data_IF_389424664612
#
_entry.id   IF_389424664612
#
_cell.length_a   1.000
_cell.length_b   1.000
_cell.length_c   1.000
_cell.angle_alpha   90.00
_cell.angle_beta   90.00
_cell.angle_gamma   90.00
#
_symmetry.space_group_name_H-M   'P 1'
#
loop_
_entity.id
_entity.type
_entity.pdbx_description
1 polymer ?
#
# COMPACT_ATOMS: atom_id res chain seq x y z
N UNK A 1 -3.98 -21.27 -40.40
CA UNK A 1 -4.27 -20.44 -41.19
C UNK A 1 -4.98 -19.29 -40.58
N UNK A 2 -3.78 -18.83 -39.62
CA UNK A 2 -3.81 -17.61 -38.57
C UNK A 2 -3.06 -16.80 -38.73
N UNK A 3 -1.60 -16.94 -39.43
CA UNK A 3 -0.66 -15.58 -38.93
C UNK A 3 -0.75 -14.40 -40.11
N UNK A 4 -1.32 -15.13 -41.89
CA UNK A 4 -1.71 -14.17 -42.71
C UNK A 4 -2.35 -13.47 -42.58
N UNK A 5 -3.77 -13.75 -41.35
CA UNK A 5 -5.26 -12.92 -41.47
C UNK A 5 -4.58 -11.95 -40.28
N UNK A 6 -3.37 -12.20 -39.23
CA UNK A 6 -2.77 -10.68 -38.04
C UNK A 6 -2.01 -9.92 -39.00
N UNK A 7 -1.13 -10.35 -39.70
CA UNK A 7 -0.46 -9.57 -40.96
C UNK A 7 -1.02 -8.67 -41.93
N UNK A 8 -2.54 -9.22 -42.51
CA UNK A 8 -3.82 -8.28 -42.91
C UNK A 8 -3.83 -7.53 -41.82
N UNK A 9 -4.86 -7.57 -40.88
CA UNK A 9 -4.90 -6.81 -39.64
C UNK A 9 -3.76 -5.91 -39.23
N UNK A 10 -2.64 -5.66 -39.11
CA UNK A 10 -1.85 -4.92 -38.65
C UNK A 10 -1.17 -3.93 -40.12
N UNK A 11 -1.29 -4.79 -40.66
CA UNK A 11 -1.41 -3.32 -42.54
C UNK A 11 -2.55 -2.56 -42.66
N UNK A 12 -3.62 -2.82 -42.31
CA UNK A 12 -4.62 -2.25 -42.36
C UNK A 12 -4.70 -1.44 -41.46
N UNK A 13 -4.56 -1.69 -39.83
CA UNK A 13 -4.12 -0.57 -39.27
C UNK A 13 -3.43 0.73 -39.08
N UNK A 14 -2.55 0.13 -39.96
CA UNK A 14 -1.16 1.08 -40.10
C UNK A 14 -1.72 2.13 -41.47
N UNK A 15 -2.58 1.77 -42.48
CA UNK A 15 -2.92 2.31 -43.09
C UNK A 15 -4.41 3.66 -42.72
N UNK A 16 -4.96 2.90 -41.94
CA UNK A 16 -6.21 3.94 -41.11
C UNK A 16 -5.12 4.98 -40.75
N UNK A 17 -3.84 5.02 -39.47
CA UNK A 17 -3.54 5.77 -39.06
C UNK A 17 -3.00 6.89 -39.82
N UNK A 18 -2.40 6.44 -40.61
CA UNK A 18 -1.72 7.68 -41.93
C UNK A 18 -3.02 7.94 -42.43
N UNK A 19 -3.82 7.73 -42.68
CA UNK A 19 -5.36 8.24 -42.98
C UNK A 19 -6.20 9.70 -42.11
N UNK A 20 -5.57 9.01 -41.14
CA UNK A 20 -6.30 9.51 -39.94
C UNK A 20 -5.01 11.28 -39.47
N UNK A 21 -4.02 10.95 -39.65
CA UNK A 21 -2.87 11.92 -39.87
C UNK A 21 -3.13 12.73 -41.25
N UNK A 22 -3.49 12.20 -42.65
CA UNK A 22 -4.05 13.06 -43.36
C UNK A 22 -4.60 13.96 -43.51
N UNK A 23 -5.98 13.57 -42.57
CA UNK A 23 -7.29 14.08 -42.47
C UNK A 23 -7.06 15.09 -41.33
N UNK A 24 -6.29 15.12 -40.57
CA UNK A 24 -5.83 16.02 -39.53
C UNK A 24 -5.08 17.45 -39.92
N UNK A 25 -3.84 16.91 -41.27
CA UNK A 25 -3.00 18.27 -41.87
C UNK A 25 -4.13 18.39 -42.64
N UNK A 26 -5.01 18.35 -43.26
CA UNK A 26 -6.21 19.18 -43.97
C UNK A 26 -6.89 19.94 -43.43
N UNK A 27 -7.49 19.73 -42.42
CA UNK A 27 -8.03 20.46 -41.39
C UNK A 27 -7.21 21.90 -40.61
N UNK A 28 -6.12 21.57 -40.92
CA UNK A 28 -5.19 22.99 -39.95
C UNK A 28 -5.08 23.91 -41.70
N UNK A 29 -5.17 23.82 -42.99
CA UNK A 29 -4.84 24.44 -44.04
C UNK A 29 -6.04 25.11 -43.93
N UNK A 30 -7.08 25.29 -43.23
CA UNK A 30 -8.71 25.96 -43.83
C UNK A 30 -9.27 27.12 -42.35
N UNK A 31 -8.18 27.33 -41.92
CA UNK A 31 -8.41 28.70 -40.80
C UNK A 31 -7.80 29.56 -41.52
N UNK A 32 -8.65 30.91 -41.94
CA UNK A 32 -8.06 32.26 -41.96
C UNK A 32 -7.98 32.93 -40.96
N UNK A 33 -7.24 33.74 -40.93
CA UNK A 33 -7.03 34.67 -40.11
C UNK A 33 -7.79 35.72 -40.28
N UNK A 34 -8.59 36.24 -39.32
CA UNK A 34 -9.05 37.87 -39.12
C UNK A 34 -7.92 38.99 -37.80
N UNK A 35 -7.25 38.94 -38.81
CA UNK A 35 -6.71 40.17 -37.62
C UNK A 35 -7.72 41.55 -37.19
N UNK A 36 -7.33 41.33 -35.79
CA UNK A 36 -7.72 42.79 -35.17
C UNK A 36 -6.82 43.27 -34.07
N UNK A 37 -5.91 43.86 -34.10
CA UNK A 37 -5.32 44.91 -33.35
C UNK A 37 -5.07 44.77 -32.10
N UNK A 38 -3.40 44.84 -31.99
CA UNK A 38 -2.87 45.46 -31.03
C UNK A 38 -1.19 45.27 -31.07
N UNK A 39 -0.37 46.02 -30.97
CA UNK A 39 1.69 45.81 -30.89
C UNK A 39 1.91 45.66 -29.51
N UNK A 40 3.27 44.98 -29.87
CA UNK A 40 4.03 44.43 -28.80
C UNK A 40 5.07 45.40 -28.22
N UNK A 41 4.47 45.45 -26.58
CA UNK A 41 5.85 45.89 -25.99
C UNK A 41 6.98 45.00 -24.96
N UNK A 42 7.58 45.09 -25.64
CA UNK A 42 9.07 44.81 -24.93
C UNK A 42 9.35 44.27 -23.24
N UNK A 43 9.49 43.60 -22.71
CA UNK A 43 10.11 44.17 -21.24
C UNK A 43 11.47 43.01 -21.03
N UNK A 44 12.25 43.97 -21.27
CA UNK A 44 13.40 43.40 -20.41
C UNK A 44 13.65 43.13 -19.00
N UNK A 45 14.92 42.05 -18.69
CA UNK A 45 14.69 41.66 -17.27
C UNK A 45 15.14 42.46 -16.44
N UNK A 46 14.19 43.22 -15.34
CA UNK A 46 14.16 44.28 -14.43
C UNK A 46 15.59 43.75 -13.39
N UNK A 47 16.48 44.49 -13.46
CA UNK A 47 17.53 45.05 -12.60
C UNK A 47 17.23 45.75 -11.08
N UNK A 48 17.12 45.11 -10.51
CA UNK A 48 16.89 45.79 -9.05
C UNK A 48 17.64 46.90 -9.20
N UNK A 49 17.55 48.12 -8.51
CA UNK A 49 18.46 49.00 -8.24
C UNK A 49 17.94 49.44 -6.76
N UNK A 50 18.72 49.33 -6.19
CA UNK A 50 18.33 49.81 -4.62
C UNK A 50 18.85 51.08 -4.73
N UNK A 51 17.85 52.24 -4.44
CA UNK A 51 18.79 53.48 -3.74
C UNK A 51 18.51 53.48 -2.50
N UNK A 52 19.92 54.07 -1.75
CA UNK A 52 19.85 54.57 -0.55
C UNK A 52 19.03 55.76 -0.23
N UNK A 53 18.50 55.04 1.18
CA UNK A 53 18.02 56.68 2.02
C UNK A 53 18.25 56.11 3.33
N UNK A 54 19.19 56.68 3.90
CA UNK A 54 19.71 56.58 5.13
C UNK A 54 18.60 57.02 5.82
N UNK A 55 18.79 55.97 7.18
CA UNK A 55 17.96 56.36 8.76
C UNK A 55 19.20 56.04 9.72
N UNK A 56 19.81 56.62 10.43
CA UNK A 56 20.61 56.61 11.59
C UNK A 56 20.02 56.38 12.93
N UNK A 57 20.10 55.26 13.73
CA UNK A 57 20.69 55.32 15.14
C UNK A 57 20.89 53.96 16.05
N UNK A 58 22.09 53.94 15.99
CA UNK A 58 22.50 53.15 17.48
C UNK A 58 21.68 52.22 18.24
N UNK A 59 22.24 50.81 17.92
CA UNK A 59 22.63 50.17 18.85
C UNK A 59 23.17 48.82 18.60
N UNK A 60 24.46 48.18 18.59
CA UNK A 60 24.91 47.53 17.68
C UNK A 60 24.73 46.02 18.39
N UNK A 61 23.09 45.53 19.01
CA UNK A 61 22.68 44.43 19.20
C UNK A 61 21.51 43.93 18.57
N UNK A 62 20.31 44.81 18.73
CA UNK A 62 19.21 45.12 18.14
C UNK A 62 18.70 45.20 16.49
N UNK A 63 19.72 46.11 15.89
CA UNK A 63 19.35 46.35 14.80
C UNK A 63 19.43 44.88 13.50
N UNK A 64 20.27 44.28 13.98
CA UNK A 64 20.29 42.79 13.59
C UNK A 64 19.38 41.70 13.43
N UNK A 65 18.13 41.71 14.80
CA UNK A 65 17.00 41.13 14.96
C UNK A 65 15.72 41.71 13.95
N UNK A 66 15.87 42.81 13.54
CA UNK A 66 15.12 43.58 13.17
C UNK A 66 15.12 43.21 11.20
N UNK A 67 16.31 43.48 11.02
CA UNK A 67 16.56 43.51 9.96
C UNK A 67 16.14 41.65 9.39
N UNK A 68 16.73 40.23 10.21
CA UNK A 68 16.34 39.35 9.79
C UNK A 68 14.88 39.29 9.78
N UNK A 69 14.09 40.27 10.52
CA UNK A 69 12.00 39.44 10.87
C UNK A 69 11.70 40.17 9.38
N UNK A 70 12.67 41.25 8.92
CA UNK A 70 12.33 41.49 7.35
C UNK A 70 12.67 41.48 6.27
N UNK A 71 13.96 40.42 6.31
CA UNK A 71 13.68 39.71 5.85
C UNK A 71 13.39 38.46 5.67
N UNK A 72 12.82 37.33 6.25
CA UNK A 72 12.31 36.33 6.73
C UNK A 72 10.98 36.42 5.67
N UNK A 73 10.38 37.87 6.48
CA UNK A 73 8.85 38.48 5.87
C UNK A 73 9.05 39.09 3.70
N UNK A 74 10.68 38.80 3.68
CA UNK A 74 10.63 39.32 2.73
C UNK A 74 10.78 37.80 1.55
N UNK A 75 11.65 36.55 2.31
CA UNK A 75 11.16 35.32 2.20
C UNK A 75 10.07 34.02 2.35
N UNK A 76 8.98 34.68 2.97
CA UNK A 76 8.13 34.62 2.87
C UNK A 76 7.06 34.79 1.77
N UNK A 77 7.44 35.78 0.93
CA UNK A 77 7.12 36.33 -0.18
C UNK A 77 7.61 35.20 -1.62
N UNK A 78 8.25 34.71 -1.19
CA UNK A 78 8.90 34.01 -2.58
C UNK A 78 8.61 32.79 -2.71
N UNK A 79 8.40 32.46 -3.84
CA UNK A 79 7.36 31.40 -4.15
C UNK A 79 8.48 30.34 -5.08
N UNK A 80 8.65 29.57 -4.72
CA UNK A 80 9.73 28.14 -5.50
C UNK A 80 8.94 27.53 -5.68
N UNK A 81 8.93 27.83 -7.74
CA UNK A 81 8.07 26.93 -8.27
C UNK A 81 8.41 25.89 -8.76
N UNK A 82 7.68 24.75 -9.02
CA UNK A 82 8.14 23.21 -9.46
C UNK A 82 7.13 24.01 -11.31
N UNK A 83 7.83 24.17 -11.64
CA UNK A 83 7.05 24.66 -13.01
C UNK A 83 7.59 23.54 -14.00
N UNK A 84 6.91 23.16 -15.09
CA UNK A 84 7.60 21.94 -16.23
C UNK A 84 8.44 23.07 -17.53
N UNK A 85 9.34 23.89 -17.57
CA UNK A 85 10.45 24.65 -18.07
C UNK A 85 9.35 24.52 -19.32
N UNK A 86 8.78 23.29 -20.45
CA UNK A 86 7.71 23.29 -21.26
C UNK A 86 6.63 22.88 -21.03
N UNK A 87 5.95 24.04 -21.65
CA UNK A 87 4.27 23.64 -21.33
C UNK A 87 3.06 22.24 -21.45
N UNK A 88 4.47 21.29 -22.67
CA UNK A 88 3.54 20.22 -23.07
C UNK A 88 4.59 19.17 -22.50
N UNK A 89 5.86 19.00 -21.95
CA UNK A 89 6.49 18.01 -21.32
C UNK A 89 5.98 17.72 -19.77
N UNK A 90 6.35 16.49 -19.30
CA UNK A 90 5.96 15.59 -17.89
C UNK A 90 6.41 16.23 -17.20
N UNK A 91 6.28 16.40 -15.78
CA UNK A 91 7.12 16.47 -14.62
C UNK A 91 7.67 15.41 -14.13
N UNK A 92 8.50 14.88 -14.01
CA UNK A 92 9.01 13.68 -13.16
C UNK A 92 9.39 13.68 -11.20
N UNK A 93 8.54 13.18 -11.31
CA UNK A 93 8.61 12.82 -9.78
C UNK A 93 9.84 13.25 -8.60
N UNK A 94 10.57 12.94 -9.45
CA UNK A 94 12.12 13.07 -8.74
C UNK A 94 12.02 14.39 -8.61
N UNK A 95 11.28 15.60 -9.44
CA UNK A 95 11.61 16.88 -9.00
C UNK A 95 10.73 17.70 -8.18
N UNK A 96 9.89 16.82 -7.78
CA UNK A 96 8.94 17.01 -6.38
C UNK A 96 9.97 17.40 -5.00
N UNK A 97 9.78 18.62 -3.92
CA UNK A 97 10.16 18.32 -2.87
C UNK A 97 10.17 17.28 -2.13
N UNK A 98 11.19 16.98 -1.12
CA UNK A 98 11.27 15.89 -0.41
C UNK A 98 9.79 15.08 0.73
N UNK A 99 9.50 16.54 1.43
CA UNK A 99 8.16 16.69 2.09
C UNK A 99 6.89 16.79 0.86
N UNK A 100 6.94 16.84 0.11
CA UNK A 100 5.88 16.65 -0.97
C UNK A 100 5.67 14.92 -1.00
N UNK A 101 6.74 14.72 -1.56
CA UNK A 101 6.73 12.81 -1.71
C UNK A 101 6.68 11.97 -0.41
N UNK A 102 7.25 12.26 0.27
CA UNK A 102 6.94 12.00 2.10
C UNK A 102 5.07 12.23 2.45
N UNK A 103 4.62 13.29 1.53
CA UNK A 103 3.92 13.72 2.10
C UNK A 103 2.48 12.56 1.24
N UNK A 104 2.67 12.39 -0.05
CA UNK A 104 2.39 10.95 -0.99
C UNK A 104 2.47 9.71 -0.37
N UNK A 105 3.24 9.40 0.12
CA UNK A 105 3.82 8.17 1.13
C UNK A 105 3.07 7.92 1.85
N UNK A 106 2.62 9.14 2.97
CA UNK A 106 1.75 8.60 3.99
C UNK A 106 0.34 8.77 3.43
N UNK A 107 -0.40 9.65 2.16
CA UNK A 107 -1.61 9.11 1.73
C UNK A 107 -1.41 8.08 1.19
N UNK A 108 -0.94 6.64 0.41
CA UNK A 108 -0.49 5.85 0.39
C UNK A 108 -0.69 4.71 1.10
N UNK A 109 -0.05 5.08 2.21
CA UNK A 109 -0.18 4.33 3.69
C UNK A 109 -1.86 4.29 4.14
N UNK A 110 -2.59 5.33 3.81
CA UNK A 110 -3.58 5.61 4.25
C UNK A 110 -4.64 5.14 3.05
N UNK A 111 -4.44 4.79 2.09
CA UNK A 111 -5.00 4.30 1.06
C UNK A 111 -5.01 2.60 1.21
N UNK A 112 -3.95 2.06 1.58
CA UNK A 112 -3.97 0.64 2.41
C UNK A 112 -2.53 0.22 1.80
N UNK A 113 -1.65 0.65 0.97
CA UNK A 113 -0.70 -0.25 -0.30
C UNK A 113 0.08 -0.18 0.55
N UNK A 114 0.26 -0.95 1.94
CA UNK A 114 1.42 -1.27 2.68
C UNK A 114 2.62 -1.85 2.36
N UNK A 115 2.15 -2.96 1.22
CA UNK A 115 3.18 -3.59 0.67
C UNK A 115 3.99 -2.88 -0.30
N UNK A 116 4.10 -1.79 -0.45
CA UNK A 116 4.38 -0.97 -1.80
C UNK A 116 5.61 0.04 -1.68
N UNK A 117 5.59 0.30 -0.10
CA UNK A 117 6.62 1.67 0.47
C UNK A 117 8.28 0.44 0.02
N UNK A 118 8.19 -0.88 0.48
CA UNK A 118 9.90 -1.26 0.75
C UNK A 118 9.95 -1.77 -0.25
N UNK A 119 8.72 -2.50 -0.84
CA UNK A 119 8.97 -3.56 -2.14
C UNK A 119 9.31 -2.74 -3.31
N UNK A 120 8.22 -1.93 -3.33
CA UNK A 120 8.08 -1.12 -4.57
C UNK A 120 9.51 0.08 -4.40
N UNK A 121 8.51 1.29 -3.55
CA UNK A 121 9.38 2.60 -3.76
C UNK A 121 10.42 2.52 -3.49
N UNK A 122 11.19 1.93 -2.13
CA UNK A 122 12.22 2.26 -1.75
C UNK A 122 13.22 1.24 -3.13
N UNK A 123 12.41 0.55 -3.52
CA UNK A 123 13.81 -0.18 -4.87
C UNK A 123 14.27 0.69 -6.32
N UNK A 124 13.46 2.00 -6.30
CA UNK A 124 12.91 2.22 -7.80
C UNK A 124 14.46 3.55 -7.70
N UNK A 125 15.08 3.94 -6.87
CA UNK A 125 16.51 4.99 -6.62
C UNK A 125 16.56 5.21 -5.56
N UNK A 126 18.00 5.66 -4.75
CA UNK A 126 18.57 5.82 -3.92
C UNK A 126 18.12 7.27 -2.87
N UNK A 127 17.02 8.23 -3.67
CA UNK A 127 16.40 8.96 -3.03
C UNK A 127 15.20 8.45 -2.62
N UNK A 128 14.84 7.49 -3.39
CA UNK A 128 13.33 6.83 -2.62
C UNK A 128 13.58 5.78 -1.51
N UNK A 129 14.88 4.86 -1.31
CA UNK A 129 15.64 4.32 -0.55
C UNK A 129 15.37 4.88 0.63
N UNK A 130 15.85 6.21 0.90
CA UNK A 130 16.23 7.32 2.26
C UNK A 130 15.03 7.61 2.06
N UNK A 131 14.17 8.20 1.48
CA UNK A 131 12.63 8.72 1.84
C UNK A 131 11.49 8.01 2.57
N UNK A 132 11.85 6.59 2.04
CA UNK A 132 10.99 5.64 2.44
C UNK A 132 11.11 5.44 4.14
N UNK A 133 12.71 5.30 4.35
CA UNK A 133 13.18 5.31 5.99
C UNK A 133 12.90 6.44 6.89
N UNK A 134 12.33 7.59 6.30
CA UNK A 134 11.29 8.48 7.28
C UNK A 134 10.83 7.99 8.54
N UNK A 135 10.95 8.41 9.47
CA UNK A 135 10.62 7.72 10.63
C UNK A 135 8.83 7.82 10.89
N UNK A 136 8.34 9.20 10.60
CA UNK A 136 7.12 9.36 10.79
C UNK A 136 5.69 8.39 9.90
N UNK A 137 6.41 7.78 9.26
CA UNK A 137 6.10 6.78 7.92
C UNK A 137 5.93 5.71 8.38
N UNK A 138 6.76 4.79 9.12
CA UNK A 138 6.77 3.76 9.52
C UNK A 138 6.42 3.88 11.04
N UNK A 139 6.11 4.91 11.84
CA UNK A 139 4.80 5.12 13.04
C UNK A 139 3.64 5.20 12.57
N UNK A 140 3.19 6.18 11.35
CA UNK A 140 1.42 6.26 10.88
C UNK A 140 1.23 4.29 10.23
N UNK A 141 2.50 4.19 9.94
CA UNK A 141 2.29 2.48 9.43
C UNK A 141 1.54 1.66 10.29
N UNK A 142 2.43 1.58 11.36
CA UNK A 142 2.65 0.96 12.61
C UNK A 142 0.73 1.00 13.71
N UNK A 143 0.83 2.57 13.32
CA UNK A 143 -0.09 2.87 13.99
C UNK A 143 -1.86 2.22 13.36
N UNK A 144 -1.46 2.26 12.15
CA UNK A 144 -2.54 1.82 11.22
C UNK A 144 -2.89 0.10 11.53
N UNK A 145 -1.41 -0.31 11.42
CA UNK A 145 -1.35 -2.05 11.46
C UNK A 145 -2.20 -2.73 12.53
N UNK A 146 -1.90 -1.86 13.91
CA UNK A 146 -2.03 -2.23 15.39
C UNK A 146 -2.91 -1.17 16.15
N UNK A 147 -3.71 -0.55 15.60
CA UNK A 147 -4.64 0.09 16.35
C UNK A 147 -5.81 0.18 15.46
N UNK A 148 -6.78 -0.96 15.99
CA UNK A 148 -7.85 -0.62 15.64
C UNK A 148 -8.61 0.84 15.40
N UNK A 149 -8.20 1.50 16.53
CA UNK A 149 -9.45 2.61 16.43
C UNK A 149 -8.23 3.62 16.44
N UNK A 150 -7.32 4.28 15.25
CA UNK A 150 -6.48 5.09 15.06
C UNK A 150 -6.62 6.70 16.31
N UNK A 151 -7.66 7.08 16.70
CA UNK A 151 -8.08 8.14 17.38
C UNK A 151 -7.40 7.59 19.45
N UNK A 152 -7.52 6.02 19.64
CA UNK A 152 -7.30 6.39 21.14
C UNK A 152 -6.15 6.59 21.01
N UNK A 153 -5.83 7.67 22.10
CA UNK A 153 -4.42 8.26 22.54
C UNK A 153 -4.02 7.45 23.37
N UNK A 154 -4.73 6.62 23.65
CA UNK A 154 -4.05 5.46 24.92
C UNK A 154 -3.26 4.39 24.11
N UNK A 155 -4.20 4.22 23.35
CA UNK A 155 -3.11 3.15 22.69
C UNK A 155 -2.29 3.29 21.66
N UNK A 156 -2.05 4.25 21.17
CA UNK A 156 -1.23 4.90 20.29
C UNK A 156 0.12 5.26 21.40
N UNK A 157 -0.28 5.94 22.58
CA UNK A 157 1.17 6.24 23.64
C UNK A 157 1.56 4.49 24.14
N UNK A 158 0.67 3.21 24.47
CA UNK A 158 1.27 2.40 24.56
C UNK A 158 2.01 1.41 23.33
N UNK A 159 1.39 1.88 22.10
CA UNK A 159 2.06 1.36 20.97
C UNK A 159 3.42 2.38 21.43
N UNK A 160 3.75 3.48 21.44
CA UNK A 160 5.44 4.10 21.72
C UNK A 160 5.92 3.62 22.57
N UNK A 161 5.27 3.33 23.67
CA UNK A 161 6.09 2.69 24.48
C UNK A 161 6.73 1.49 24.66
N UNK A 162 5.97 0.72 23.84
CA UNK A 162 6.24 -0.49 23.60
C UNK A 162 7.50 -0.41 21.93
N UNK A 163 7.60 0.66 21.42
CA UNK A 163 8.61 0.95 20.26
C UNK A 163 9.79 1.62 21.10
N UNK A 164 9.87 1.97 22.04
CA UNK A 164 10.65 2.64 22.78
C UNK A 164 11.55 1.41 23.81
N UNK A 165 10.68 0.55 24.35
CA UNK A 165 11.26 -0.69 25.29
C UNK A 165 11.81 -1.76 24.78
N UNK A 166 10.68 -2.07 23.70
CA UNK A 166 11.30 -3.11 22.89
C UNK A 166 12.08 -3.34 21.66
N UNK A 167 12.20 -2.35 20.89
CA UNK A 167 12.71 -1.92 19.20
C UNK A 167 13.61 -0.67 19.75
N UNK A 168 13.92 0.25 21.17
CA UNK A 168 14.46 1.15 20.66
C UNK A 168 14.29 2.18 19.99
N UNK A 169 13.29 2.83 20.10
CA UNK A 169 12.47 3.90 19.39
C UNK A 169 12.34 3.50 17.80
N UNK A 170 12.90 2.27 17.40
CA UNK A 170 12.90 2.16 15.53
C UNK A 170 11.97 1.40 15.37
N UNK A 171 11.08 2.47 14.46
CA UNK A 171 9.39 2.10 13.95
C UNK A 171 9.29 1.28 13.17
N UNK A 172 10.97 1.27 12.29
CA UNK A 172 10.66 0.33 10.93
C UNK A 172 10.51 -1.12 11.41
N UNK A 173 11.89 -1.17 12.12
CA UNK A 173 12.05 -2.30 13.21
C UNK A 173 10.81 -3.15 13.52
N UNK A 174 10.32 -2.20 14.46
CA UNK A 174 8.92 -2.62 15.03
C UNK A 174 7.93 -3.25 14.43
N UNK A 175 7.79 -2.14 12.96
CA UNK A 175 6.81 -3.11 12.01
C UNK A 175 7.56 -4.18 11.10
N UNK A 176 8.48 -4.45 11.58
CA UNK A 176 9.54 -5.68 10.42
C UNK A 176 9.50 -7.03 11.41
N UNK A 177 9.24 -7.07 12.90
CA UNK A 177 10.02 -7.72 13.89
C UNK A 177 8.50 -8.01 14.45
N UNK A 178 7.42 -7.23 14.60
CA UNK A 178 6.66 -7.39 15.75
C UNK A 178 5.60 -8.24 14.50
N UNK A 179 5.08 -9.40 15.30
CA UNK A 179 3.63 -10.20 14.08
C UNK A 179 2.60 -9.40 13.91
N UNK A 180 2.04 -9.49 12.63
CA UNK A 180 1.23 -8.95 12.39
C UNK A 180 0.04 -9.77 11.06
N UNK A 181 -0.97 -9.72 11.30
CA UNK A 181 -1.88 -10.81 10.34
C UNK A 181 -2.08 -9.63 9.03
N UNK A 182 -1.85 -10.27 7.62
CA UNK A 182 -1.61 -9.86 6.37
C UNK A 182 -3.27 -9.94 5.73
N UNK A 183 -3.85 -8.83 5.46
CA UNK A 183 -5.08 -8.95 5.03
C UNK A 183 -5.12 -9.20 3.36
N UNK A 184 -3.75 -8.65 2.70
CA UNK A 184 -3.23 -9.41 1.27
C UNK A 184 -2.99 -10.21 0.98
N UNK A 185 -3.91 -11.31 1.21
CA UNK A 185 -3.53 -13.15 0.84
C UNK A 185 -4.26 -14.05 1.52
N UNK A 186 -4.02 -14.97 1.48
CA UNK A 186 -4.63 -16.68 1.80
C UNK A 186 -3.96 -17.03 2.79
N UNK A 187 -4.21 -17.61 3.90
CA UNK A 187 -2.90 -18.55 4.41
C UNK A 187 -3.27 -19.74 4.46
N UNK A 188 -2.92 -20.56 3.84
CA UNK A 188 -3.35 -22.02 3.85
C UNK A 188 -2.20 -23.26 4.82
N UNK A 189 -3.06 -24.00 5.68
CA UNK A 189 -2.55 -25.25 6.22
C UNK A 189 -3.04 -26.21 5.49
N UNK A 190 -2.04 -26.75 5.13
CA UNK A 190 -1.55 -27.97 4.02
C UNK A 190 -1.38 -29.48 5.12
N UNK A 191 -2.59 -29.74 5.45
CA UNK A 191 -3.16 -31.52 6.74
C UNK A 191 -3.30 -32.60 5.41
N UNK A 192 -2.17 -33.50 5.84
CA UNK A 192 -2.09 -34.82 5.91
C UNK A 192 -2.73 -35.98 6.68
N UNK A 193 -3.27 -36.69 6.37
CA UNK A 193 -4.10 -38.02 7.41
C UNK A 193 -3.58 -39.29 6.21
N UNK A 194 -3.76 -40.45 7.24
CA UNK A 194 -3.62 -41.93 6.42
C UNK A 194 -4.45 -42.18 6.61
N UNK A 195 -5.55 -42.85 5.70
CA UNK A 195 -7.03 -43.63 5.38
C UNK A 195 -6.62 -44.85 5.68
N UNK A 196 -6.95 -45.32 6.47
CA UNK A 196 -7.30 -46.67 5.60
C UNK A 196 -8.27 -47.56 4.61
N UNK A 197 -8.06 -47.83 3.36
CA UNK A 197 -8.85 -48.39 2.82
C UNK A 197 -9.53 -49.32 2.44
N UNK A 198 -10.73 -49.20 2.24
CA UNK A 198 -11.49 -50.78 2.26
C UNK A 198 -10.78 -52.10 1.46
N UNK A 199 -10.80 -52.92 2.25
CA UNK A 199 -9.65 -54.48 1.48
C UNK A 199 -10.73 -55.17 1.79
N UNK A 200 -10.89 -56.22 0.75
CA UNK A 200 -12.05 -57.76 0.33
C UNK A 200 -10.44 -58.49 1.02
N UNK A 201 -9.60 -58.50 1.09
CA UNK A 201 -8.85 -59.71 1.66
C UNK A 201 -8.08 -59.06 3.32
N UNK A 202 -8.02 -60.01 4.27
CA UNK A 202 -7.58 -59.54 5.46
C UNK A 202 -5.39 -59.33 5.01
N UNK A 203 -4.73 -59.83 4.35
CA UNK A 203 -3.71 -60.05 3.61
C UNK A 203 -3.29 -58.84 3.25
N UNK A 204 -3.81 -57.56 2.13
CA UNK A 204 -3.39 -56.84 1.95
C UNK A 204 -4.48 -55.81 1.99
N UNK A 205 -4.01 -54.97 2.97
CA UNK A 205 -4.61 -53.39 3.72
C UNK A 205 -4.33 -51.93 2.85
N UNK A 206 -4.54 -51.59 1.83
CA UNK A 206 -4.15 -50.43 0.81
C UNK A 206 -4.88 -49.21 2.35
N UNK A 207 -3.55 -48.33 2.22
CA UNK A 207 -3.79 -47.10 3.21
C UNK A 207 -3.57 -46.08 2.28
N UNK A 208 -4.60 -45.20 1.98
CA UNK A 208 -4.05 -43.92 1.66
C UNK A 208 -3.55 -42.55 2.59
N UNK A 209 -2.61 -41.75 1.52
CA UNK A 209 -2.33 -40.77 2.42
C UNK A 209 -3.15 -39.51 1.81
N UNK A 210 -4.76 -38.94 2.52
CA UNK A 210 -4.96 -38.19 2.04
C UNK A 210 -4.83 -36.77 2.21
N UNK A 211 -4.89 -35.80 1.21
CA UNK A 211 -4.16 -34.68 1.54
C UNK A 211 -5.66 -33.70 1.73
N UNK A 212 -5.39 -32.71 2.70
CA UNK A 212 -6.42 -31.57 2.23
C UNK A 212 -5.59 -30.18 2.55
N UNK A 213 -6.88 -29.74 2.53
CA UNK A 213 -6.59 -27.70 2.84
C UNK A 213 -7.16 -27.06 3.41
N UNK A 214 -6.82 -26.38 4.15
CA UNK A 214 -7.77 -25.22 5.82
C UNK A 214 -7.16 -24.02 5.27
N UNK A 215 -8.08 -23.04 4.18
CA UNK A 215 -7.81 -21.56 3.53
C UNK A 215 -8.19 -20.81 4.47
N UNK A 216 -7.20 -19.54 5.16
CA UNK A 216 -8.13 -18.44 5.71
C UNK A 216 -7.78 -17.24 5.30
N UNK A 217 -8.60 -16.63 5.02
CA UNK A 217 -8.18 -15.06 4.25
C UNK A 217 -8.75 -13.93 5.18
N UNK A 218 -8.04 -12.79 5.57
CA UNK A 218 -8.51 -11.66 6.26
C UNK A 218 -8.83 -10.72 5.48
N UNK A 219 -9.81 -9.68 6.70
CA UNK A 219 -10.51 -8.04 5.01
C UNK A 219 -10.26 -7.19 6.46
N UNK A 220 -9.95 -6.03 5.84
CA UNK A 220 -9.57 -4.75 6.45
C UNK A 220 -11.49 -4.29 7.42
N UNK A 221 -12.04 -4.66 7.09
CA UNK A 221 -14.04 -5.03 8.07
C UNK A 221 -13.68 -5.70 8.95
N UNK A 222 -12.69 -6.45 9.74
CA UNK A 222 -12.54 -7.96 9.94
C UNK A 222 -13.13 -8.74 10.25
N UNK A 223 -13.86 -8.95 8.92
CA UNK A 223 -14.54 -10.11 8.61
C UNK A 223 -13.23 -11.02 8.07
N UNK A 224 -13.67 -12.55 8.03
CA UNK A 224 -13.05 -13.77 7.51
C UNK A 224 -13.74 -14.60 6.48
N UNK A 225 -12.97 -15.23 5.63
CA UNK A 225 -13.81 -16.35 5.36
C UNK A 225 -12.23 -17.91 5.59
N UNK A 226 -12.72 -19.12 5.64
CA UNK A 226 -12.54 -20.19 5.45
C UNK A 226 -13.04 -21.22 4.61
N UNK A 227 -12.14 -22.07 4.60
CA UNK A 227 -12.19 -22.63 3.57
C UNK A 227 -11.65 -24.61 3.73
N UNK A 228 -12.19 -25.12 3.70
CA UNK A 228 -11.64 -26.46 4.21
C UNK A 228 -12.04 -27.22 2.75
N UNK A 229 -10.62 -27.78 1.76
CA UNK A 229 -11.24 -28.37 0.52
C UNK A 229 -9.69 -29.44 0.49
N UNK A 230 -9.64 -30.36 -0.60
CA UNK A 230 -9.26 -31.09 -0.76
C UNK A 230 -8.54 -30.62 -2.20
N UNK A 231 -9.23 -29.09 -2.60
CA UNK A 231 -8.37 -28.76 -4.02
C UNK A 231 -7.09 -28.16 -3.54
N UNK A 232 -6.51 -27.78 -4.42
CA UNK A 232 -4.98 -27.58 -4.42
C UNK A 232 -4.82 -25.95 -4.53
N UNK A 233 -4.10 -25.32 -3.94
CA UNK A 233 -3.90 -24.00 -4.03
C UNK A 233 -3.91 -23.23 -5.51
N UNK A 234 -3.96 -23.59 -6.30
CA UNK A 234 -3.57 -23.22 -7.33
C UNK A 234 -4.88 -22.76 -8.24
N UNK A 235 -5.86 -23.85 -7.54
CA UNK A 235 -7.27 -23.51 -7.81
C UNK A 235 -8.18 -22.22 -7.48
N UNK A 236 -7.98 -22.20 -5.64
CA UNK A 236 -8.65 -21.95 -4.72
C UNK A 236 -8.04 -20.46 -4.94
N UNK A 237 -7.09 -20.35 -4.76
CA UNK A 237 -6.66 -18.87 -4.29
C UNK A 237 -7.16 -17.75 -5.35
N UNK A 238 -6.91 -17.58 -6.43
CA UNK A 238 -7.36 -16.52 -7.71
C UNK A 238 -8.75 -15.49 -7.15
N UNK A 239 -9.67 -17.15 -6.91
CA UNK A 239 -11.05 -17.07 -6.09
C UNK A 239 -11.53 -16.79 -5.26
N UNK A 240 -10.63 -17.04 -4.36
CA UNK A 240 -10.64 -16.98 -2.92
C UNK A 240 -11.30 -15.65 -2.15
N UNK A 241 -12.43 -15.15 -2.41
CA UNK A 241 -12.75 -13.70 -2.29
C UNK A 241 -14.04 -13.67 -1.84
N UNK A 242 -15.19 -12.26 -0.90
CA UNK A 242 -16.10 -12.19 -1.07
C UNK A 242 -16.61 -12.30 -1.95
N UNK A 243 -16.46 -11.68 -3.25
CA UNK A 243 -17.55 -11.36 -4.34
C UNK A 243 -17.83 -12.94 -5.18
N UNK A 244 -16.35 -13.58 -4.68
CA UNK A 244 -16.73 -15.33 -5.27
C UNK A 244 -17.02 -16.40 -4.60
N UNK A 245 -18.17 -16.31 -2.66
CA UNK A 245 -18.14 -17.02 -2.13
C UNK A 245 -18.71 -18.00 -2.75
N UNK A 246 -19.92 -17.63 -3.33
CA UNK A 246 -21.16 -18.20 -4.27
C UNK A 246 -20.22 -19.60 -4.72
N UNK A 247 -19.23 -19.88 -5.44
CA UNK A 247 -18.57 -20.83 -5.96
C UNK A 247 -17.75 -21.78 -5.05
N UNK A 248 -18.11 -21.84 -3.80
CA UNK A 248 -17.35 -22.30 -2.42
C UNK A 248 -18.76 -22.92 -2.04
N UNK A 249 -19.55 -23.37 -2.21
CA UNK A 249 -20.80 -24.00 -1.76
C UNK A 249 -20.88 -25.00 -0.19
N UNK A 250 -19.49 -25.94 -0.46
CA UNK A 250 -19.43 -26.67 0.42
C UNK A 250 -18.10 -26.53 1.21
N UNK A 251 -18.39 -26.69 2.94
CA UNK A 251 -17.19 -26.22 3.91
C UNK A 251 -17.05 -24.31 3.79
N UNK A 252 -17.31 -23.99 3.48
CA UNK A 252 -17.23 -22.28 3.10
C UNK A 252 -17.69 -21.60 4.77
N UNK A 253 -16.89 -21.02 5.14
CA UNK A 253 -17.28 -20.51 7.08
C UNK A 253 -16.63 -19.44 6.54
N UNK A 254 -18.28 -17.89 6.81
CA UNK A 254 -17.95 -16.74 7.15
C UNK A 254 -17.82 -16.11 8.59
N UNK A 255 -16.80 -15.52 8.82
CA UNK A 255 -16.79 -14.51 10.19
C UNK A 255 -16.15 -13.66 10.60
N UNK A 256 -16.32 -13.90 11.52
CA UNK A 256 -15.52 -12.30 12.03
C UNK A 256 -13.57 -12.56 13.11
N UNK A 257 -13.28 -12.18 13.02
CA UNK A 257 -11.69 -12.15 14.01
C UNK A 257 -11.63 -10.83 14.63
N UNK A 258 -11.05 -11.34 15.87
CA UNK A 258 -10.71 -10.37 17.28
C UNK A 258 -9.18 -10.41 17.85
N UNK A 259 -8.44 -9.98 18.09
CA UNK A 259 -7.19 -9.97 19.12
C UNK A 259 -7.88 -10.46 20.50
N UNK A 260 -6.88 -11.12 21.07
CA UNK A 260 -7.33 -11.12 22.70
C UNK A 260 -6.77 -10.53 23.12
N UNK A 261 -7.42 -9.30 23.90
CA UNK A 261 -6.70 -8.65 24.78
C UNK A 261 -6.63 -9.51 25.84
N UNK A 262 -5.02 -9.27 26.74
CA UNK A 262 -5.05 -10.11 27.43
C UNK A 262 -3.54 -9.12 27.78
N UNK A 263 -3.70 -8.39 29.60
CA UNK A 263 -2.38 -7.95 30.05
C UNK A 263 -1.12 -8.35 29.99
N UNK A 264 -1.10 -9.42 29.43
CA UNK A 264 0.10 -10.31 29.60
C UNK A 264 0.70 -9.96 28.23
N UNK A 265 2.03 -9.38 28.40
CA UNK A 265 2.60 -8.83 27.27
C UNK A 265 3.34 -10.53 26.27
N UNK A 266 3.39 -11.55 26.89
CA UNK A 266 3.40 -12.56 26.51
C UNK A 266 2.17 -13.06 25.37
N UNK A 267 0.82 -12.91 25.82
CA UNK A 267 -0.40 -13.34 25.16
C UNK A 267 -0.76 -12.25 23.91
N UNK A 268 -0.10 -11.07 23.82
CA UNK A 268 -0.53 -10.22 22.73
C UNK A 268 -1.01 -10.70 21.10
N UNK A 269 -0.57 -11.62 20.92
CA UNK A 269 -0.66 -12.60 19.84
C UNK A 269 -1.62 -13.58 19.46
N UNK A 270 -2.24 -13.74 20.06
CA UNK A 270 -3.48 -15.13 19.93
C UNK A 270 -5.12 -13.94 19.44
N UNK A 271 -5.39 -14.60 18.68
CA UNK A 271 -6.51 -14.27 17.94
C UNK A 271 -7.39 -15.29 17.76
N UNK A 272 -8.74 -15.05 17.89
CA UNK A 272 -10.08 -15.39 18.00
C UNK A 272 -10.45 -15.57 16.65
N UNK A 273 -11.08 -17.00 15.85
CA UNK A 273 -12.26 -16.44 15.05
C UNK A 273 -13.32 -17.18 15.04
N UNK A 274 -14.02 -16.59 14.97
CA UNK A 274 -16.13 -16.97 15.01
C UNK A 274 -16.50 -16.80 13.43
N UNK A 275 -16.33 -18.26 13.02
CA UNK A 275 -17.08 -18.60 11.93
C UNK A 275 -18.40 -19.16 11.76
N UNK A 276 -19.34 -18.95 10.85
CA UNK A 276 -20.66 -19.56 10.78
C UNK A 276 -20.81 -20.49 8.93
N UNK A 277 -20.73 -22.06 9.35
CA UNK A 277 -21.12 -22.57 8.00
C UNK A 277 -22.26 -21.99 7.22
N UNK A 278 -22.53 -21.68 5.78
CA UNK A 278 -23.45 -21.29 4.87
C UNK A 278 -24.68 -22.72 5.31
N UNK A 279 -24.65 -24.02 5.52
CA UNK A 279 -25.05 -24.84 5.80
C UNK A 279 -25.94 -25.56 6.83
N UNK A 280 -25.36 -24.83 7.87
CA UNK A 280 -25.14 -25.08 9.35
C UNK A 280 -24.99 -24.15 10.49
N UNK A 281 -25.93 -23.07 9.85
CA UNK A 281 -26.23 -21.46 10.44
C UNK A 281 -26.72 -21.42 12.18
N UNK A 282 -26.77 -22.66 12.69
CA UNK A 282 -27.08 -22.90 13.95
C UNK A 282 -25.87 -23.06 14.86
N UNK A 283 -24.25 -23.72 13.78
CA UNK A 283 -23.53 -23.60 14.66
C UNK A 283 -22.47 -22.64 14.51
N UNK A 284 -21.97 -21.95 15.15
CA UNK A 284 -20.55 -21.05 15.18
C UNK A 284 -19.52 -21.76 15.44
N UNK A 285 -18.83 -21.77 15.07
CA UNK A 285 -17.27 -22.56 15.22
C UNK A 285 -16.28 -21.44 15.54
N UNK A 286 -15.65 -21.95 16.76
CA UNK A 286 -15.07 -21.12 17.27
C UNK A 286 -13.21 -21.58 17.15
N UNK A 287 -12.10 -20.65 16.18
CA UNK A 287 -10.85 -21.30 16.11
C UNK A 287 -9.88 -20.16 16.48
N UNK A 288 -8.79 -20.64 17.69
CA UNK A 288 -8.13 -20.14 18.79
C UNK A 288 -6.64 -20.10 18.19
N UNK A 289 -6.00 -18.86 17.64
CA UNK A 289 -4.85 -19.15 16.92
C UNK A 289 -3.86 -18.02 17.99
N UNK A 290 -2.12 -18.67 17.42
CA UNK A 290 -1.23 -17.89 17.92
C UNK A 290 -0.49 -17.40 16.74
N UNK A 291 0.18 -15.85 16.76
CA UNK A 291 0.74 -15.78 15.69
C UNK A 291 2.25 -15.75 16.07
N UNK A 292 2.86 -16.27 15.36
CA UNK A 292 4.39 -16.33 15.49
C UNK A 292 5.08 -15.24 14.31
N UNK A 293 6.15 -15.26 14.62
CA UNK A 293 7.08 -13.73 13.51
C UNK A 293 8.35 -15.55 13.23
N UNK A 294 8.47 -15.47 12.20
CA UNK A 294 8.89 -17.05 11.80
C UNK A 294 10.86 -16.27 11.87
N UNK A 295 11.02 -15.55 10.79
CA UNK A 295 12.57 -14.74 11.22
C UNK A 295 11.86 -13.56 9.81
N UNK A 296 13.01 -12.75 10.51
CA UNK A 296 13.16 -11.44 9.81
C UNK A 296 12.89 -11.38 8.24
N UNK A 297 12.07 -10.81 7.64
CA UNK A 297 11.69 -10.86 6.02
C UNK A 297 10.63 -12.17 5.58
N UNK A 298 10.16 -12.99 6.50
CA UNK A 298 9.11 -13.83 6.52
C UNK A 298 7.85 -13.50 6.66
N UNK A 299 6.61 -14.65 6.30
CA UNK A 299 5.71 -13.97 6.60
C UNK A 299 5.82 -14.70 7.84
N UNK A 300 4.82 -13.98 8.93
CA UNK A 300 4.16 -14.44 9.74
C UNK A 300 3.49 -15.97 10.10
N UNK A 301 3.82 -16.57 10.89
CA UNK A 301 2.46 -17.80 11.10
C UNK A 301 1.25 -17.49 11.90
N UNK A 302 0.52 -18.91 11.33
CA UNK A 302 -0.12 -18.78 12.84
C UNK A 302 0.03 -20.51 13.19
N UNK A 303 -0.38 -20.31 14.51
CA UNK A 303 -0.19 -21.69 15.22
C UNK A 303 -1.46 -22.02 15.68
N UNK A 304 -2.15 -23.17 15.31
CA UNK A 304 -3.31 -23.44 16.29
C UNK A 304 -3.02 -23.62 17.69
N UNK A 305 -3.90 -23.17 18.57
CA UNK A 305 -3.85 -23.38 19.92
C UNK A 305 -5.16 -24.44 20.50
N UNK A 306 -6.14 -24.15 19.52
CA UNK A 306 -7.43 -24.72 19.81
C UNK A 306 -8.65 -24.94 18.76
N UNK A 307 -9.18 -25.36 18.92
CA UNK A 307 -10.84 -25.58 17.93
C UNK A 307 -11.83 -25.82 18.98
#
# INVERSE_FOLDING_TARGET
>A
MESEDIERFRQQWRQEILQGQESRNDNVSNVQVVEDSLKPLEKEPLTIMISEESISISSKKDENNEAITLLIDSFRSMTLCFLPLNPRKKIHISKLPNELIIYILEQLIFIGGMNSMEIGFALVCKKFFLLSRETSLWRLLCEKTYCDNANDRKVTNKLMQECLTAYGGDWRRMYIERPRIRLDGVYISTCKYLRLGLAENAWVQPTHLVTYYRYLRFFSDGSCITLLTTKEPLQIVKNFNKLHVSKFSKNLMIGCWKFLENDDVSKKNKLVIWANDIDLPKFTFQMKFELKSISRGKFNKFCWIGM
#
